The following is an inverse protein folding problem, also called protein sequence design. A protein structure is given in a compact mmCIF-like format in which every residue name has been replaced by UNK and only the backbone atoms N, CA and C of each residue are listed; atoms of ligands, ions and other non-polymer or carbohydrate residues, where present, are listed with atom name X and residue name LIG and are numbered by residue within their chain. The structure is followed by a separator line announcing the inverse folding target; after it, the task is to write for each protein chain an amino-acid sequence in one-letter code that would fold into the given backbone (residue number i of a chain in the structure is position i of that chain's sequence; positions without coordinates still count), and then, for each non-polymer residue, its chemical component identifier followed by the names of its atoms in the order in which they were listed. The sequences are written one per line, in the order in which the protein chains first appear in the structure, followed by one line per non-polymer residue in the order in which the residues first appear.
data_IF_992166234516
#
_entry.id   IF_992166234516
#
_cell.length_a   1.000
_cell.length_b   1.000
_cell.length_c   1.000
_cell.angle_alpha   90.00
_cell.angle_beta   90.00
_cell.angle_gamma   90.00
#
_symmetry.space_group_name_H-M   'P 1'
#
loop_
_entity.id
_entity.type
_entity.pdbx_description
1 polymer ?
#
# COMPACT_ATOMS: atom_id res chain seq x y z
N UNK A 1 -12.34 9.69 17.84
CA UNK A 1 -11.75 8.28 17.63
C UNK A 1 -12.64 7.13 19.26
N UNK A 2 -12.73 5.75 18.81
CA UNK A 2 -13.35 5.31 19.65
C UNK A 2 -12.61 5.21 21.02
N UNK A 3 -13.79 4.54 21.67
CA UNK A 3 -13.24 3.99 23.55
C UNK A 3 -12.63 3.08 23.21
N UNK A 4 -11.23 2.62 24.04
CA UNK A 4 -10.38 1.20 23.84
C UNK A 4 -9.60 2.27 23.07
N UNK A 5 -9.62 2.64 22.51
CA UNK A 5 -8.05 2.94 21.09
C UNK A 5 -6.78 3.32 22.02
N UNK A 6 -5.67 2.81 21.23
CA UNK A 6 -4.40 3.43 21.79
C UNK A 6 -4.23 4.44 20.83
N UNK A 7 -3.61 5.54 21.05
CA UNK A 7 -3.61 6.55 20.27
C UNK A 7 -2.36 7.52 20.44
N UNK A 8 -1.81 7.55 20.01
CA UNK A 8 -0.66 8.46 19.65
C UNK A 8 -0.66 9.94 19.30
N UNK A 9 -0.01 10.89 19.88
CA UNK A 9 -0.20 12.28 19.54
C UNK A 9 1.28 12.61 19.45
N UNK A 10 2.09 13.27 18.49
CA UNK A 10 3.14 13.98 18.26
C UNK A 10 3.38 15.23 18.56
N UNK A 11 3.94 15.57 18.96
CA UNK A 11 3.37 16.97 19.63
C UNK A 11 5.41 17.68 18.75
N UNK A 12 5.21 18.67 17.85
CA UNK A 12 6.42 19.06 16.95
C UNK A 12 6.66 20.89 17.73
N UNK A 13 7.81 21.13 17.92
CA UNK A 13 7.47 22.52 18.30
C UNK A 13 8.22 23.60 17.05
N UNK A 14 7.18 24.50 16.48
CA UNK A 14 7.25 25.32 15.11
C UNK A 14 7.49 26.58 15.21
N UNK A 15 7.84 27.16 16.79
CA UNK A 15 8.25 28.36 17.16
C UNK A 15 9.73 28.26 18.14
N UNK A 16 10.13 27.67 18.62
CA UNK A 16 11.38 27.64 19.48
C UNK A 16 11.14 28.23 21.16
N UNK A 17 9.73 28.39 21.24
CA UNK A 17 9.40 28.34 23.06
C UNK A 17 9.54 27.21 23.64
N UNK A 18 9.64 27.35 24.52
CA UNK A 18 9.25 25.44 25.70
C UNK A 18 7.63 25.24 24.93
N UNK A 19 7.40 24.06 24.85
CA UNK A 19 6.70 23.81 24.79
C UNK A 19 6.12 22.15 25.70
N UNK A 20 5.15 21.76 26.03
CA UNK A 20 4.87 20.32 26.51
C UNK A 20 2.88 20.03 25.95
N UNK A 21 2.84 18.59 26.23
CA UNK A 21 1.44 18.09 25.73
C UNK A 21 0.87 17.46 27.20
N UNK A 22 0.04 17.57 27.62
CA UNK A 22 -0.80 16.84 28.60
C UNK A 22 -2.12 16.42 28.45
N UNK A 23 -2.98 15.43 28.99
CA UNK A 23 -4.32 15.07 28.28
C UNK A 23 -4.39 13.97 30.11
N UNK A 24 -4.58 15.48 31.17
CA UNK A 24 -4.85 14.71 32.61
C UNK A 24 -5.39 13.49 32.80
N UNK A 25 -6.95 13.04 32.05
CA UNK A 25 -7.74 12.53 32.24
C UNK A 25 -7.37 10.83 32.03
N UNK A 26 -6.59 10.48 30.85
CA UNK A 26 -5.64 9.64 30.51
C UNK A 26 -4.07 9.35 31.43
N UNK A 27 -4.03 10.33 32.44
CA UNK A 27 -2.37 10.47 32.93
C UNK A 27 -1.68 10.53 32.22
N UNK A 28 -1.46 11.09 30.45
CA UNK A 28 -0.36 10.97 29.24
C UNK A 28 0.15 12.72 29.53
N UNK A 29 1.43 12.61 29.22
CA UNK A 29 1.90 13.48 29.77
C UNK A 29 3.30 13.75 28.83
N UNK A 30 3.46 14.32 27.87
CA UNK A 30 5.15 14.74 27.10
C UNK A 30 5.50 15.18 28.05
N UNK A 31 7.25 15.34 27.37
CA UNK A 31 8.64 15.81 27.94
C UNK A 31 8.48 17.35 27.23
N UNK A 32 8.95 17.70 28.08
CA UNK A 32 9.03 19.70 27.27
C UNK A 32 10.16 19.54 26.56
N UNK A 33 9.47 20.16 25.05
CA UNK A 33 10.59 20.21 23.84
C UNK A 33 10.64 22.09 24.05
N UNK A 34 12.10 22.52 23.34
CA UNK A 34 12.74 23.40 23.27
C UNK A 34 13.15 23.54 22.00
N UNK A 35 13.59 23.62 21.25
CA UNK A 35 13.82 23.82 19.79
C UNK A 35 12.94 23.54 18.77
N UNK A 36 13.33 24.75 17.64
CA UNK A 36 12.47 24.82 16.79
C UNK A 36 12.67 23.28 16.26
N UNK A 37 11.42 22.32 15.49
CA UNK A 37 11.11 21.18 14.99
C UNK A 37 11.47 19.89 16.01
N UNK A 38 12.17 20.54 17.11
CA UNK A 38 12.17 19.55 18.01
C UNK A 38 10.89 19.01 18.20
N UNK A 39 10.86 17.54 18.54
CA UNK A 39 9.34 16.87 18.93
C UNK A 39 9.36 15.75 19.86
N UNK A 40 7.86 15.71 20.15
CA UNK A 40 8.24 14.33 21.35
C UNK A 40 6.63 13.84 21.32
N UNK A 41 6.19 12.55 21.67
CA UNK A 41 5.32 11.93 21.85
C UNK A 41 4.69 11.21 23.20
N UNK A 42 3.10 11.37 23.02
CA UNK A 42 2.40 10.52 23.74
C UNK A 42 1.67 9.58 23.10
N UNK A 43 1.77 8.18 23.93
CA UNK A 43 1.14 7.21 23.59
C UNK A 43 -0.11 6.75 25.12
N UNK A 44 -1.28 6.60 24.67
CA UNK A 44 -2.02 5.85 25.98
C UNK A 44 -3.43 5.33 25.18
N UNK A 45 -3.69 5.22 26.20
CA UNK A 45 -5.45 4.34 26.12
C UNK A 45 -6.55 5.10 26.35
N UNK A 46 -7.47 5.15 25.04
CA UNK A 46 -8.62 6.15 25.39
C UNK A 46 -9.43 5.13 26.25
N UNK A 47 -9.58 5.20 27.44
CA UNK A 47 -10.18 4.50 28.17
C UNK A 47 -11.67 4.78 28.96
N UNK A 48 -11.79 6.23 28.15
CA UNK A 48 -13.18 7.15 28.65
C UNK A 48 -13.59 7.30 27.85
N UNK A 49 -15.03 7.21 27.52
CA UNK A 49 -15.56 8.30 26.13
C UNK A 49 -15.67 9.07 26.90
N UNK A 50 -16.41 10.60 25.84
CA UNK A 50 -16.54 12.13 26.49
C UNK A 50 -15.59 12.55 26.14
N UNK A 51 -15.36 14.32 25.97
CA UNK A 51 -14.64 15.40 25.32
C UNK A 51 -13.85 15.83 26.70
N UNK A 52 -12.39 15.65 26.34
CA UNK A 52 -11.35 16.01 26.98
C UNK A 52 -10.08 16.96 26.53
N UNK A 53 -9.86 17.96 27.42
CA UNK A 53 -8.72 18.93 27.26
C UNK A 53 -7.33 18.56 26.90
N UNK A 54 -6.94 18.35 25.81
CA UNK A 54 -4.93 18.22 26.24
C UNK A 54 -4.76 19.63 26.07
N UNK A 55 -3.67 20.10 26.87
CA UNK A 55 -2.94 21.28 26.45
C UNK A 55 -1.79 21.52 27.29
N UNK A 56 -0.96 23.04 26.48
CA UNK A 56 0.57 22.77 27.26
C UNK A 56 0.40 22.96 28.67
N UNK A 57 1.20 22.64 29.58
CA UNK A 57 1.27 22.70 30.86
C UNK A 57 2.15 23.72 31.56
N UNK A 58 3.29 24.85 30.66
CA UNK A 58 3.57 25.46 30.63
C UNK A 58 3.12 26.66 31.17
N UNK A 59 3.43 27.67 32.52
CA UNK A 59 2.48 28.72 32.81
C UNK A 59 2.63 29.55 32.00
N UNK A 60 0.92 30.51 31.95
CA UNK A 60 0.51 31.09 31.06
C UNK A 60 0.20 30.29 29.50
N UNK A 61 0.44 29.46 29.33
CA UNK A 61 0.37 28.84 27.57
C UNK A 61 -0.73 28.22 27.49
N UNK A 62 -1.65 27.57 28.54
CA UNK A 62 -3.17 27.36 28.41
C UNK A 62 -4.05 28.36 28.53
N UNK A 63 -3.69 29.58 29.25
CA UNK A 63 -4.00 30.77 29.14
C UNK A 63 -4.40 31.65 27.55
N UNK A 64 -2.39 31.48 27.32
CA UNK A 64 -2.70 32.21 25.80
C UNK A 64 -3.42 31.32 24.95
N UNK A 65 -3.85 29.89 25.19
CA UNK A 65 -4.68 28.89 23.82
C UNK A 65 -4.34 28.30 23.78
N UNK A 66 -3.01 27.61 24.23
CA UNK A 66 -2.65 26.61 23.87
C UNK A 66 -3.37 24.92 24.61
N UNK A 67 -4.96 24.80 24.30
CA UNK A 67 -5.68 24.22 24.54
C UNK A 67 -6.27 23.80 23.47
N UNK A 68 -7.10 22.33 22.91
CA UNK A 68 -7.55 21.71 22.60
C UNK A 68 -8.13 20.27 23.00
N UNK A 69 -9.37 19.63 22.27
CA UNK A 69 -10.33 19.09 23.00
C UNK A 69 -9.68 17.90 21.80
N UNK A 70 -9.85 16.81 22.64
CA UNK A 70 -9.85 15.04 22.82
C UNK A 70 -11.26 14.40 22.45
N UNK A 71 -11.89 13.92 21.21
CA UNK A 71 -13.35 13.73 21.93
C UNK A 71 -13.64 11.68 21.27
N UNK A 72 -13.59 11.63 22.21
CA UNK A 72 -13.70 9.91 22.79
C UNK A 72 -15.26 9.05 22.55
N UNK A 73 -15.43 8.43 22.00
CA UNK A 73 -16.69 7.74 21.39
C UNK A 73 -17.57 7.89 20.26
N UNK A 74 -19.04 8.18 20.12
CA UNK A 74 -19.36 8.80 19.10
C UNK A 74 -19.65 10.27 18.79
N UNK A 75 -18.26 10.69 18.50
CA UNK A 75 -18.55 11.94 17.93
C UNK A 75 -18.81 11.69 16.03
N UNK A 76 -19.18 12.99 15.73
CA UNK A 76 -20.16 12.68 14.92
C UNK A 76 -18.69 12.80 13.62
N UNK A 77 -19.25 11.29 12.70
CA UNK A 77 -18.42 11.03 12.02
C UNK A 77 -18.00 12.42 10.72
N UNK A 78 -16.78 13.03 10.86
CA UNK A 78 -16.48 14.04 9.63
C UNK A 78 -16.93 13.33 8.72
N UNK A 79 -18.21 14.15 7.65
CA UNK A 79 -18.99 13.87 6.71
C UNK A 79 -17.93 14.66 5.69
N UNK A 80 -16.05 14.00 5.34
CA UNK A 80 -15.65 14.43 4.27
C UNK A 80 -15.82 13.87 2.58
N UNK A 81 -16.17 14.86 2.33
CA UNK A 81 -16.51 14.61 0.62
C UNK A 81 -15.10 13.56 -0.07
N UNK A 82 -15.34 12.47 0.12
CA UNK A 82 -14.31 11.20 -0.55
C UNK A 82 -14.42 11.44 -2.20
N UNK A 83 -13.27 11.74 -2.72
CA UNK A 83 -12.68 11.02 -3.99
C UNK A 83 -13.30 9.82 -4.27
N UNK A 84 -13.01 9.77 -6.05
CA UNK A 84 -13.62 8.68 -6.31
C UNK A 84 -12.43 7.70 -5.62
N UNK A 85 -12.91 6.21 -5.16
CA UNK A 85 -11.85 5.55 -5.39
C UNK A 85 -11.32 4.62 -6.50
N UNK A 86 -10.05 4.65 -6.20
CA UNK A 86 -9.51 3.95 -7.23
C UNK A 86 -8.20 3.14 -6.67
N UNK A 87 -8.62 2.38 -5.35
CA UNK A 87 -7.61 1.50 -4.73
C UNK A 87 -7.65 0.68 -5.66
N UNK A 88 -7.17 -0.45 -5.67
CA UNK A 88 -7.21 -2.18 -6.05
C UNK A 88 -7.51 -2.78 -4.77
N UNK A 89 -8.77 -3.50 -5.39
CA UNK A 89 -9.12 -5.14 -4.76
C UNK A 89 -7.91 -6.06 -4.92
N UNK A 90 -7.53 -6.34 -3.51
CA UNK A 90 -6.60 -7.39 -3.76
C UNK A 90 -7.08 -8.47 -3.50
N UNK A 91 -8.36 -8.99 -3.75
CA UNK A 91 -8.55 -10.11 -4.26
C UNK A 91 -8.54 -10.35 -6.06
N UNK A 92 -8.95 -9.42 -6.65
CA UNK A 92 -8.73 -9.13 -8.26
C UNK A 92 -6.88 -9.49 -8.73
N UNK A 93 -7.29 -10.78 -8.38
CA UNK A 93 -5.40 -11.75 -8.99
C UNK A 93 -5.78 -12.13 -10.50
N UNK A 94 -6.81 -12.50 -11.18
CA UNK A 94 -6.89 -12.80 -11.96
C UNK A 94 -6.94 -14.30 -12.08
N UNK A 95 -7.20 -15.20 -13.12
CA UNK A 95 -8.02 -16.09 -13.30
C UNK A 95 -6.67 -17.57 -13.57
N UNK A 96 -6.44 -17.84 -12.45
CA UNK A 96 -5.24 -19.39 -12.59
C UNK A 96 -5.62 -19.99 -14.01
N UNK A 97 -4.36 -19.95 -15.13
CA UNK A 97 -4.10 -20.56 -16.20
C UNK A 97 -4.49 -21.68 -16.42
N UNK A 98 -4.16 -22.56 -15.63
CA UNK A 98 -4.70 -23.72 -15.30
C UNK A 98 -3.66 -24.85 -16.10
N UNK A 99 -4.04 -25.98 -16.76
CA UNK A 99 -3.08 -26.95 -17.41
C UNK A 99 -3.09 -26.85 -18.54
N UNK A 100 -3.58 -25.54 -19.36
CA UNK A 100 -3.95 -25.04 -20.86
C UNK A 100 -2.45 -24.98 -21.79
N UNK A 101 -2.23 -25.53 -23.08
CA UNK A 101 -1.40 -25.00 -23.62
C UNK A 101 -1.38 -23.52 -23.99
N UNK A 102 0.01 -22.83 -24.69
CA UNK A 102 0.28 -21.58 -25.10
C UNK A 102 -0.88 -21.57 -26.55
N UNK A 103 -1.37 -19.96 -26.04
CA UNK A 103 -2.41 -19.96 -27.25
C UNK A 103 -2.22 -18.38 -27.39
N UNK A 104 -2.69 -17.54 -28.43
CA UNK A 104 -2.80 -16.12 -28.39
C UNK A 104 -3.57 -15.51 -27.68
N UNK A 105 -3.49 -14.23 -27.25
CA UNK A 105 -4.38 -13.64 -25.99
C UNK A 105 -4.13 -12.30 -26.41
N UNK A 106 -5.22 -11.92 -26.68
CA UNK A 106 -5.35 -9.84 -26.62
C UNK A 106 -5.74 -9.39 -25.32
N UNK A 107 -4.59 -8.42 -25.20
CA UNK A 107 -4.88 -7.51 -23.90
C UNK A 107 -5.13 -6.20 -24.02
N UNK A 108 -5.80 -5.75 -23.60
CA UNK A 108 -6.40 -4.35 -24.11
C UNK A 108 -6.07 -3.44 -22.23
N UNK A 109 -5.61 -2.50 -22.61
CA UNK A 109 -5.23 -1.67 -21.50
C UNK A 109 -5.17 -0.51 -21.54
N UNK A 110 -5.88 0.38 -20.66
CA UNK A 110 -6.42 1.91 -20.82
C UNK A 110 -5.76 2.66 -20.07
N UNK A 111 -5.17 3.75 -20.43
CA UNK A 111 -4.24 4.85 -19.35
C UNK A 111 -5.34 6.16 -19.18
N UNK A 112 -5.43 6.32 -18.37
CA UNK A 112 -6.21 7.66 -17.80
C UNK A 112 -5.97 8.34 -16.72
N UNK A 113 -6.20 9.53 -16.47
CA UNK A 113 -5.67 10.33 -15.72
C UNK A 113 -7.14 10.96 -14.61
N UNK A 114 -7.20 10.87 -13.46
CA UNK A 114 -8.16 11.17 -12.60
C UNK A 114 -8.21 11.22 -11.00
N UNK A 115 -8.85 12.31 -10.74
CA UNK A 115 -8.65 12.41 -9.21
C UNK A 115 -9.03 11.45 -8.20
N UNK A 116 -8.39 10.82 -7.49
CA UNK A 116 -8.55 10.11 -6.73
C UNK A 116 -8.63 9.90 -5.15
N UNK A 117 -9.35 9.30 -4.47
CA UNK A 117 -9.10 9.51 -2.67
C UNK A 117 -7.61 8.89 -2.25
N UNK A 118 -7.00 9.36 -1.72
CA UNK A 118 -5.45 9.48 -1.31
C UNK A 118 -5.97 8.92 0.07
N UNK A 119 -6.59 9.72 1.20
CA UNK A 119 -7.02 9.28 2.56
C UNK A 119 -8.14 10.15 2.90
N UNK A 120 -8.24 9.68 4.06
CA UNK A 120 -9.78 10.54 4.63
C UNK A 120 -9.35 11.94 4.79
N UNK A 121 -10.09 12.57 3.22
CA UNK A 121 -10.45 14.10 3.33
C UNK A 121 -9.17 14.80 2.31
N UNK A 122 -8.34 14.15 1.97
CA UNK A 122 -7.49 14.39 0.87
C UNK A 122 -7.31 13.23 -0.54
N UNK A 123 -7.54 13.83 -1.61
CA UNK A 123 -7.47 13.40 -3.08
C UNK A 123 -6.32 14.03 -3.56
N UNK A 124 -5.75 13.12 -4.83
CA UNK A 124 -4.86 13.01 -5.95
C UNK A 124 -4.76 12.76 -7.03
N UNK A 125 -4.36 13.72 -8.02
CA UNK A 125 -4.71 13.43 -9.56
C UNK A 125 -3.71 12.02 -10.02
N UNK A 126 -4.30 11.07 -9.82
CA UNK A 126 -3.84 9.69 -10.44
C UNK A 126 -3.65 9.40 -11.64
N UNK A 127 -2.52 8.83 -12.10
CA UNK A 127 -2.33 8.21 -13.84
C UNK A 127 -2.56 7.00 -13.49
N UNK A 128 -3.44 6.06 -14.16
CA UNK A 128 -3.80 4.71 -14.25
C UNK A 128 -3.35 3.60 -15.19
N UNK A 129 -3.39 2.26 -14.70
CA UNK A 129 -3.99 1.69 -16.28
C UNK A 129 -5.15 1.37 -15.32
N UNK A 130 -5.83 1.12 -16.51
CA UNK A 130 -7.79 0.92 -16.23
C UNK A 130 -8.21 1.53 -15.17
N UNK A 131 -7.99 2.67 -14.44
CA UNK A 131 -8.72 3.67 -13.52
C UNK A 131 -8.31 2.82 -12.22
N UNK A 132 -7.34 1.88 -11.90
CA UNK A 132 -7.20 1.79 -10.48
C UNK A 132 -5.57 2.04 -10.19
N UNK A 133 -5.02 1.45 -9.18
CA UNK A 133 -3.45 1.76 -8.29
C UNK A 133 -3.46 0.73 -7.47
N UNK A 134 -2.52 -0.29 -7.41
CA UNK A 134 -2.11 -0.99 -9.21
C UNK A 134 -2.78 -1.10 -10.16
N UNK A 135 -2.65 -1.00 -11.17
CA UNK A 135 -3.67 -1.73 -12.58
C UNK A 135 -3.66 -3.06 -12.54
N UNK A 136 -4.32 -3.73 -13.06
CA UNK A 136 -4.70 -4.63 -12.72
C UNK A 136 -3.81 -6.03 -13.37
N UNK A 137 -3.74 -7.08 -12.21
CA UNK A 137 -2.80 -7.88 -12.29
C UNK A 137 -3.19 -8.77 -13.72
N UNK A 138 -2.19 -9.00 -14.44
CA UNK A 138 -1.93 -9.69 -16.02
C UNK A 138 -1.23 -10.84 -15.36
N UNK A 139 -2.26 -11.91 -16.04
CA UNK A 139 -1.57 -13.58 -15.92
C UNK A 139 -1.85 -14.30 -17.05
N UNK A 140 -0.63 -14.52 -17.36
CA UNK A 140 -0.86 -15.59 -18.71
C UNK A 140 0.28 -16.49 -18.45
N UNK A 141 0.34 -17.50 -19.67
CA UNK A 141 0.89 -19.12 -19.32
C UNK A 141 2.55 -18.61 -20.00
N UNK A 142 3.26 -19.02 -19.37
CA UNK A 142 4.85 -19.68 -20.40
C UNK A 142 4.28 -19.99 -21.23
N UNK A 143 4.79 -18.99 -23.14
CA UNK A 143 4.63 -19.68 -24.45
C UNK A 143 3.74 -18.92 -24.82
N UNK A 144 2.53 -18.30 -24.28
CA UNK A 144 1.44 -17.37 -25.07
C UNK A 144 2.11 -16.59 -25.93
N UNK A 145 1.32 -16.03 -26.85
CA UNK A 145 1.58 -14.90 -27.50
C UNK A 145 0.78 -14.10 -27.56
N UNK A 146 1.16 -12.93 -26.63
CA UNK A 146 -0.04 -11.75 -26.15
C UNK A 146 0.27 -10.81 -27.04
N UNK A 147 -1.14 -9.88 -27.71
CA UNK A 147 -1.01 -8.52 -28.92
C UNK A 147 -1.30 -7.64 -27.25
N UNK A 148 -1.09 -6.60 -26.78
CA UNK A 148 -0.94 -6.24 -26.19
C UNK A 148 -1.19 -4.98 -26.52
N UNK A 149 -2.85 -3.98 -26.54
CA UNK A 149 -3.20 -2.47 -27.09
C UNK A 149 -3.25 -1.60 -25.81
N UNK A 150 -2.54 -0.60 -26.03
CA UNK A 150 -2.27 0.56 -24.86
C UNK A 150 -3.40 1.69 -25.53
N UNK A 151 -4.52 2.06 -25.14
CA UNK A 151 -5.37 3.33 -25.28
C UNK A 151 -5.16 4.35 -24.05
N UNK A 152 -4.55 5.72 -24.71
CA UNK A 152 -4.76 6.53 -23.48
C UNK A 152 -5.78 7.34 -23.80
N UNK A 153 -6.72 7.77 -22.66
CA UNK A 153 -7.94 8.63 -22.61
C UNK A 153 -7.78 9.80 -23.76
N UNK A 154 -8.82 10.64 -24.01
CA UNK A 154 -8.68 11.51 -24.83
C UNK A 154 -8.79 12.79 -24.25
N UNK A 155 -8.86 12.71 -23.03
CA UNK A 155 -8.47 14.18 -21.94
C UNK A 155 -7.68 13.98 -21.18
N UNK A 156 -6.84 13.03 -21.47
CA UNK A 156 -5.51 12.88 -20.69
C UNK A 156 -4.42 14.27 -21.45
N UNK A 157 -4.09 14.63 -20.59
CA UNK A 157 -2.89 15.65 -20.59
C UNK A 157 -1.27 15.13 -21.24
N UNK A 158 -0.87 13.84 -20.72
CA UNK A 158 0.00 13.54 -21.03
C UNK A 158 0.32 12.61 -21.96
N UNK A 159 1.36 11.79 -22.28
CA UNK A 159 2.05 10.99 -23.42
C UNK A 159 1.75 9.71 -21.90
N UNK A 160 1.54 8.49 -22.13
CA UNK A 160 1.56 7.19 -21.85
C UNK A 160 1.85 5.65 -22.77
N UNK A 161 3.00 5.04 -21.93
CA UNK A 161 3.12 3.72 -22.60
C UNK A 161 3.35 3.10 -21.47
N UNK A 162 3.50 1.94 -21.48
CA UNK A 162 4.42 0.77 -21.40
C UNK A 162 5.14 -0.29 -21.19
N UNK A 163 5.98 -0.11 -19.76
CA UNK A 163 7.24 -0.98 -20.01
C UNK A 163 7.19 -2.75 -19.12
N UNK A 164 6.76 -3.30 -19.65
CA UNK A 164 6.76 -4.83 -18.68
C UNK A 164 7.62 -6.11 -18.70
N UNK A 165 8.40 -6.15 -17.60
CA UNK A 165 9.80 -6.87 -17.53
C UNK A 165 9.55 -8.13 -17.90
N UNK A 166 8.12 -8.42 -18.15
CA UNK A 166 8.04 -10.26 -18.58
C UNK A 166 8.47 -10.36 -20.69
N UNK A 167 8.77 -8.62 -20.90
CA UNK A 167 8.69 -8.70 -22.11
C UNK A 167 10.18 -8.92 -22.86
N UNK A 168 10.34 -9.34 -23.59
CA UNK A 168 11.83 -9.67 -24.10
C UNK A 168 11.88 -8.57 -25.81
N UNK A 169 11.91 -7.17 -25.57
CA UNK A 169 12.16 -6.59 -26.60
C UNK A 169 12.02 -5.11 -26.10
N UNK A 170 12.85 -4.25 -27.36
CA UNK A 170 13.37 -2.37 -26.57
C UNK A 170 11.94 -2.14 -25.96
N UNK A 171 12.47 -1.89 -24.39
CA UNK A 171 12.30 -1.24 -23.34
C UNK A 171 11.03 -1.75 -22.64
N UNK A 172 10.42 -3.16 -23.11
CA UNK A 172 9.64 -3.80 -22.79
C UNK A 172 8.11 -3.47 -23.38
N UNK A 173 8.50 -3.02 -24.50
CA UNK A 173 7.24 -2.41 -25.15
C UNK A 173 7.31 -1.05 -24.92
N UNK A 174 7.87 -0.19 -24.42
CA UNK A 174 7.82 0.98 -24.23
C UNK A 174 8.30 1.77 -25.63
N UNK A 175 9.01 1.09 -26.29
CA UNK A 175 9.70 1.99 -27.47
C UNK A 175 8.84 1.78 -28.69
N UNK A 176 7.51 1.24 -28.89
CA UNK A 176 6.43 0.92 -29.72
C UNK A 176 4.99 1.87 -28.72
N UNK A 177 5.21 2.19 -27.50
CA UNK A 177 3.93 2.73 -27.07
C UNK A 177 3.89 4.04 -26.31
N UNK A 178 4.27 4.98 -27.03
CA UNK A 178 4.40 6.27 -26.73
C UNK A 178 2.91 6.93 -27.30
N UNK A 179 2.15 6.62 -26.60
CA UNK A 179 0.58 6.61 -26.80
C UNK A 179 -0.06 8.60 -26.51
N UNK A 180 0.12 9.20 -27.29
CA UNK A 180 -0.99 10.14 -27.64
C UNK A 180 -2.07 10.52 -26.94
N UNK A 181 -2.94 11.40 -26.04
CA UNK A 181 -4.50 10.98 -25.76
C UNK A 181 -5.21 10.69 -27.04
N UNK A 182 -6.20 10.09 -26.67
CA UNK A 182 -7.07 9.62 -27.90
C UNK A 182 -6.33 8.42 -29.09
N UNK A 183 -5.54 8.22 -28.51
CA UNK A 183 -4.71 6.96 -29.75
C UNK A 183 -4.60 6.18 -28.88
N UNK A 184 -4.66 4.82 -29.59
CA UNK A 184 -4.30 3.58 -29.07
C UNK A 184 -2.48 2.96 -30.26
N UNK A 185 -1.39 2.39 -29.37
CA UNK A 185 -0.64 1.58 -29.94
C UNK A 185 -0.70 0.46 -29.69
N UNK A 186 -0.17 -0.52 -30.42
CA UNK A 186 -0.36 -2.01 -29.97
C UNK A 186 1.30 -2.71 -30.41
N UNK A 187 1.47 -3.79 -29.95
CA UNK A 187 2.56 -4.74 -29.48
C UNK A 187 2.60 -6.12 -29.86
N UNK A 188 3.13 -7.14 -30.13
CA UNK A 188 2.76 -8.67 -29.85
C UNK A 188 4.22 -8.86 -29.46
N UNK A 189 4.02 -9.88 -28.24
CA UNK A 189 5.38 -10.59 -27.62
C UNK A 189 4.63 -11.99 -27.23
N UNK A 190 6.12 -12.91 -27.26
CA UNK A 190 5.97 -14.10 -26.39
C UNK A 190 5.97 -14.00 -25.25
N UNK A 191 5.01 -14.98 -24.42
CA UNK A 191 5.69 -14.88 -22.55
C UNK A 191 6.95 -16.11 -22.79
N UNK A 192 8.22 -15.52 -22.88
CA UNK A 192 9.29 -16.69 -22.82
C UNK A 192 9.06 -17.44 -21.50
N UNK A 193 9.93 -16.55 -20.05
CA UNK A 193 9.82 -17.04 -19.07
C UNK A 193 8.82 -16.86 -18.02
N UNK A 194 8.31 -17.90 -17.37
CA UNK A 194 7.35 -17.79 -16.27
C UNK A 194 8.40 -16.76 -14.85
N UNK A 195 7.50 -16.33 -14.17
CA UNK A 195 7.86 -15.12 -13.10
C UNK A 195 6.96 -14.53 -12.84
N UNK A 196 6.70 -13.30 -11.77
CA UNK A 196 6.16 -12.80 -11.26
C UNK A 196 7.07 -11.25 -11.92
N UNK A 197 6.34 -10.23 -12.52
CA UNK A 197 6.85 -9.11 -12.80
C UNK A 197 6.03 -8.05 -13.03
N UNK A 198 7.00 -6.68 -12.47
CA UNK A 198 6.48 -5.84 -12.24
C UNK A 198 6.42 -5.15 -14.16
N UNK A 199 4.81 -4.15 -14.12
CA UNK A 199 5.25 -3.64 -15.63
C UNK A 199 4.50 -1.79 -15.08
N UNK A 200 5.19 -1.03 -15.92
CA UNK A 200 4.87 0.35 -15.27
C UNK A 200 5.15 1.17 -16.85
N UNK A 201 4.60 2.24 -16.64
CA UNK A 201 4.71 3.29 -17.97
C UNK A 201 6.03 3.64 -17.48
N UNK A 202 6.56 3.79 -19.01
CA UNK A 202 8.02 4.45 -19.15
C UNK A 202 7.81 5.33 -19.97
N UNK A 203 7.51 6.54 -19.76
CA UNK A 203 7.45 8.11 -20.66
C UNK A 203 8.11 8.96 -19.53
N UNK A 204 8.71 9.81 -20.43
CA UNK A 204 9.66 10.33 -19.26
C UNK A 204 8.37 11.46 -18.66
N UNK A 205 8.92 11.86 -17.30
CA UNK A 205 9.55 11.53 -16.68
C UNK A 205 9.14 9.79 -15.78
N UNK A 206 9.90 9.37 -15.96
CA UNK A 206 9.19 7.87 -16.03
C UNK A 206 8.44 7.62 -14.09
N UNK A 207 9.96 7.92 -13.49
CA UNK A 207 9.39 7.96 -11.91
C UNK A 207 8.21 8.85 -11.37
N UNK A 208 7.64 10.07 -12.02
CA UNK A 208 6.74 10.70 -11.68
C UNK A 208 5.67 9.88 -12.47
N UNK A 209 5.57 9.15 -13.61
CA UNK A 209 4.59 8.26 -14.04
C UNK A 209 3.98 6.92 -13.19
N UNK A 210 5.47 6.93 -12.59
CA UNK A 210 5.31 5.41 -11.73
C UNK A 210 4.75 6.23 -10.27
N UNK A 211 5.34 7.21 -9.76
CA UNK A 211 4.66 7.45 -8.23
C UNK A 211 3.27 8.18 -8.41
N UNK A 212 2.57 8.43 -9.88
CA UNK A 212 1.11 9.06 -10.17
C UNK A 212 0.16 7.56 -9.73
N UNK A 213 1.03 6.25 -10.05
CA UNK A 213 -0.09 5.20 -9.94
C UNK A 213 0.35 3.89 -10.62
N UNK A 214 1.11 4.27 -12.28
CA UNK A 214 1.07 3.66 -13.24
C UNK A 214 1.74 2.63 -13.33
N UNK A 215 1.67 1.94 -12.31
CA UNK A 215 2.33 0.41 -12.73
C UNK A 215 1.38 -1.03 -12.26
N UNK A 216 1.57 -2.30 -12.10
CA UNK A 216 0.78 -3.26 -12.32
C UNK A 216 1.55 -4.70 -12.32
N UNK A 217 1.29 -6.06 -12.23
CA UNK A 217 1.87 -7.18 -11.83
C UNK A 217 1.24 -7.51 -13.32
N UNK A 218 2.71 -8.41 -13.56
CA UNK A 218 2.00 -9.68 -14.85
C UNK A 218 3.01 -10.60 -14.42
N UNK A 219 2.13 -11.97 -14.01
CA UNK A 219 2.43 -13.16 -13.75
C UNK A 219 2.44 -14.26 -15.06
N UNK A 220 3.72 -14.42 -15.06
CA UNK A 220 3.47 -15.19 -16.04
C UNK A 220 3.66 -16.80 -15.42
N UNK A 221 2.56 -17.82 -15.46
CA UNK A 221 2.66 -18.71 -14.71
C UNK A 221 3.40 -19.96 -15.76
N UNK A 222 4.34 -20.80 -15.03
CA UNK A 222 4.78 -21.82 -15.65
C UNK A 222 4.03 -22.75 -16.09
N UNK A 223 4.14 -23.87 -16.95
CA UNK A 223 3.83 -24.81 -17.23
C UNK A 223 3.05 -25.86 -16.32
N UNK A 224 1.59 -26.46 -16.13
CA UNK A 224 0.78 -26.63 -15.13
C UNK A 224 0.33 -25.97 -14.50
N UNK A 225 0.72 -24.78 -14.27
CA UNK A 225 0.65 -23.56 -13.44
C UNK A 225 1.08 -23.22 -11.51
N UNK A 226 0.70 -22.58 -11.12
CA UNK A 226 1.01 -22.61 -10.06
C UNK A 226 0.05 -23.28 -8.93
N UNK A 227 0.87 -24.22 -7.65
CA UNK A 227 0.11 -25.04 -6.95
C UNK A 227 -0.94 -24.37 -6.30
N UNK A 228 -2.05 -25.09 -5.68
CA UNK A 228 -3.58 -24.54 -5.43
C UNK A 228 -3.55 -24.07 -4.08
N UNK A 229 -3.46 -23.33 -3.73
CA UNK A 229 -4.16 -22.42 -2.44
C UNK A 229 -5.55 -22.13 -2.56
N UNK A 230 -5.86 -21.49 -1.11
CA UNK A 230 -7.39 -21.49 -0.84
C UNK A 230 -7.41 -19.71 -1.15
N UNK A 231 -6.64 -18.59 -1.07
CA UNK A 231 -6.75 -17.57 -0.62
C UNK A 231 -5.40 -16.99 -2.04
N UNK A 232 -5.80 -15.90 -2.64
CA UNK A 232 -4.50 -15.36 -3.53
C UNK A 232 -4.92 -13.50 -3.33
N UNK A 233 -4.18 -13.43 -2.95
CA UNK A 233 -4.24 -11.77 -2.91
C UNK A 233 -3.35 -11.14 -3.80
N UNK A 234 -3.31 -9.44 -4.80
CA UNK A 234 -2.61 -8.86 -4.88
C UNK A 234 -2.22 -7.59 -4.46
N UNK A 235 -0.90 -7.18 -4.32
CA UNK A 235 -0.29 -5.92 -3.23
C UNK A 235 0.48 -5.56 -3.87
N UNK A 236 0.57 -4.40 -3.95
CA UNK A 236 1.37 -3.34 -4.25
C UNK A 236 1.77 -1.95 -3.37
N UNK A 237 3.24 -2.01 -3.17
CA UNK A 237 3.59 -0.68 -2.28
C UNK A 237 4.24 0.55 -3.20
N UNK A 238 3.71 1.92 -3.26
CA UNK A 238 4.02 2.30 -4.14
C UNK A 238 4.18 4.10 -3.35
N UNK A 239 5.26 4.87 -4.02
CA UNK A 239 5.51 6.36 -3.07
C UNK A 239 4.44 7.12 -3.60
N UNK A 240 4.53 8.22 -2.49
CA UNK A 240 3.84 9.59 -3.12
C UNK A 240 4.33 10.37 -3.05
N UNK A 241 5.24 11.61 -4.01
CA UNK A 241 5.53 12.44 -3.42
C UNK A 241 4.84 13.90 -3.56
N UNK A 242 4.30 14.36 -2.70
CA UNK A 242 3.52 15.58 -2.74
C UNK A 242 4.24 16.66 -1.91
N UNK A 243 4.12 18.05 -2.36
CA UNK A 243 3.74 18.78 -1.70
C UNK A 243 3.35 19.52 -0.83
N UNK A 244 2.25 19.48 0.26
CA UNK A 244 1.45 18.96 1.43
C UNK A 244 2.12 17.60 1.98
N UNK A 245 2.22 18.05 3.34
CA UNK A 245 2.57 16.95 4.04
C UNK A 245 0.93 15.76 4.08
N UNK A 246 1.22 14.96 4.88
CA UNK A 246 0.52 13.54 5.10
C UNK A 246 -0.27 14.43 6.33
N UNK A 247 -1.95 14.31 6.22
CA UNK A 247 -2.83 14.54 7.26
C UNK A 247 -3.15 16.05 6.44
N UNK A 248 -2.51 16.98 5.87
CA UNK A 248 -3.21 17.83 5.18
C UNK A 248 -4.42 17.22 3.93
N UNK A 249 -5.53 17.98 4.34
CA UNK A 249 -6.91 17.51 3.48
C UNK A 249 -6.70 18.72 2.29
N UNK A 250 -7.54 18.16 1.37
CA UNK A 250 -7.70 18.97 -0.13
C UNK A 250 -7.11 18.09 -0.85
N UNK A 251 -6.83 18.66 -2.05
CA UNK A 251 -6.03 17.91 -3.38
C UNK A 251 -5.01 17.78 -2.73
N UNK A 252 -4.40 17.23 -2.71
CA UNK A 252 -2.40 17.27 -2.83
C UNK A 252 -2.11 17.36 -4.39
N UNK A 253 -0.87 17.66 -4.36
CA UNK A 253 -0.42 18.40 -5.78
C UNK A 253 1.28 17.48 -5.42
N UNK A 254 1.77 17.35 -6.88
CA UNK A 254 3.31 16.34 -7.18
C UNK A 254 4.17 17.38 -6.59
N UNK A 255 5.18 16.75 -6.17
CA UNK A 255 6.52 17.69 -5.87
C UNK A 255 7.52 16.92 -6.23
N UNK A 256 8.32 17.43 -7.48
CA UNK A 256 9.60 16.79 -8.23
C UNK A 256 10.61 16.99 -6.89
N UNK A 257 11.06 18.21 -6.00
CA UNK A 257 12.08 18.20 -5.00
C UNK A 257 11.76 17.03 -3.99
N UNK A 258 10.73 16.62 -4.04
CA UNK A 258 10.65 15.65 -2.81
C UNK A 258 10.69 14.33 -3.94
N UNK A 259 10.52 14.24 -4.98
CA UNK A 259 10.36 13.09 -6.11
C UNK A 259 12.35 12.66 -6.01
N UNK A 260 12.71 14.15 -6.57
CA UNK A 260 14.27 14.19 -6.61
C UNK A 260 14.61 13.59 -5.16
N UNK A 261 14.62 14.24 -4.35
CA UNK A 261 15.08 14.39 -2.75
C UNK A 261 14.85 12.35 -2.34
N UNK A 262 14.04 11.98 -3.14
CA UNK A 262 13.09 10.72 -2.54
C UNK A 262 12.60 10.48 -0.94
N UNK A 263 12.33 11.75 -0.47
CA UNK A 263 11.72 11.87 0.31
C UNK A 263 10.20 11.70 0.12
N UNK A 264 9.04 10.39 0.35
CA UNK A 264 7.72 10.87 -0.02
C UNK A 264 7.09 10.86 1.12
N UNK A 265 5.94 11.85 1.14
CA UNK A 265 5.00 12.36 2.08
C UNK A 265 3.98 11.26 2.21
N UNK A 266 3.54 10.39 1.39
CA UNK A 266 2.69 9.28 0.97
C UNK A 266 3.21 7.77 1.14
N UNK A 267 2.78 6.67 1.42
CA UNK A 267 3.33 5.31 1.74
C UNK A 267 1.76 4.16 1.25
N UNK A 268 1.59 3.76 0.45
CA UNK A 268 0.55 3.40 0.12
C UNK A 268 0.82 1.69 -0.38
N UNK A 269 -0.17 0.81 0.20
CA UNK A 269 -0.75 -0.47 -0.43
C UNK A 269 -1.84 0.28 -1.62
N UNK A 270 -1.62 -0.13 -2.83
CA UNK A 270 -3.01 -0.34 -3.51
C UNK A 270 -3.48 0.57 -3.79
N UNK A 271 -2.76 1.96 -3.48
CA UNK A 271 -3.29 3.52 -4.39
C UNK A 271 -3.58 4.11 -3.10
N UNK A 272 -4.05 3.66 -2.31
CA UNK A 272 -4.85 4.96 -1.01
C UNK A 272 -3.78 4.07 0.03
N UNK A 273 -4.07 5.53 1.18
CA UNK A 273 -3.69 4.98 2.99
C UNK A 273 -4.46 4.53 3.54
N UNK A 274 -5.30 4.06 3.12
CA UNK A 274 -6.13 3.03 4.03
C UNK A 274 -7.03 2.18 3.27
N UNK A 275 -6.34 1.50 1.96
CA UNK A 275 -6.94 0.76 0.81
C UNK A 275 -6.91 -0.53 1.45
N UNK A 276 -6.16 -1.00 2.09
CA UNK A 276 -5.82 -2.53 3.06
C UNK A 276 -6.10 -2.33 4.36
N UNK A 277 -6.67 -1.11 4.27
CA UNK A 277 -7.27 -1.38 6.38
C UNK A 277 -8.64 -1.20 6.15
N UNK A 278 -9.16 -0.24 5.34
CA UNK A 278 -10.64 0.27 5.83
C UNK A 278 -11.31 -0.27 4.61
N UNK A 279 -11.09 -0.25 3.20
CA UNK A 279 -11.62 -0.01 1.87
C UNK A 279 -12.22 -1.74 1.96
N UNK A 280 -11.25 -1.98 1.44
CA UNK A 280 -10.82 -3.98 0.62
C UNK A 280 -10.00 -4.60 1.63
N UNK A 281 -10.84 -5.53 2.21
CA UNK A 281 -10.95 -6.18 3.35
C UNK A 281 -10.20 -7.53 2.52
N UNK A 282 -9.14 -7.64 3.44
CA UNK A 282 -8.62 -9.03 2.93
C UNK A 282 -8.94 -9.84 4.65
N UNK A 283 -9.70 -11.18 4.10
CA UNK A 283 -10.76 -12.46 5.24
C UNK A 283 -10.00 -13.40 5.06
N UNK A 284 -9.57 -14.06 5.60
CA UNK A 284 -9.44 -15.98 5.38
C UNK A 284 -10.31 -16.64 6.75
N UNK A 285 -9.81 -17.85 6.71
CA UNK A 285 -10.29 -18.40 8.24
C UNK A 285 -9.39 -19.18 8.46
N UNK A 286 -9.01 -19.43 10.02
CA UNK A 286 -7.72 -20.62 10.15
C UNK A 286 -7.69 -21.77 9.63
N UNK A 287 -6.42 -22.28 9.23
CA UNK A 287 -6.10 -23.28 8.61
C UNK A 287 -6.47 -22.99 6.48
N UNK A 288 -6.74 -21.80 6.33
CA UNK A 288 -6.39 -21.73 5.28
C UNK A 288 -5.14 -21.68 4.36
N UNK A 289 -4.68 -21.52 3.40
CA UNK A 289 -3.29 -21.63 2.59
C UNK A 289 -3.80 -20.31 2.26
N UNK A 290 -2.89 -19.49 2.21
CA UNK A 290 -2.91 -17.53 2.13
C UNK A 290 -1.75 -18.24 0.96
N UNK A 291 -1.71 -17.04 -0.85
CA UNK A 291 -0.70 -16.16 -1.60
C UNK A 291 -1.17 -15.29 -1.51
N UNK A 292 0.08 -14.54 -1.46
CA UNK A 292 0.50 -12.86 -1.55
C UNK A 292 1.17 -12.65 -2.60
N UNK A 293 0.79 -12.30 -3.50
CA UNK A 293 1.18 -11.71 -5.25
C UNK A 293 1.80 -10.37 -4.73
N UNK A 294 3.37 -10.00 -4.14
CA UNK A 294 3.36 -8.96 -3.81
C UNK A 294 4.57 -8.22 -4.63
N UNK A 295 4.45 -6.57 -5.22
CA UNK A 295 5.33 -6.06 -5.95
C UNK A 295 6.12 -4.67 -5.54
N UNK A 296 7.01 -4.51 -5.80
CA UNK A 296 6.85 -2.67 -5.69
C UNK A 296 7.08 -1.76 -7.03
N UNK A 297 6.18 -1.45 -7.17
CA UNK A 297 6.12 -0.21 -8.11
C UNK A 297 6.69 1.14 -8.17
N UNK A 298 7.65 1.60 -7.02
CA UNK A 298 8.11 2.62 -6.11
C UNK A 298 7.46 3.80 -5.99
N UNK A 299 8.08 4.48 -7.13
CA UNK A 299 9.41 4.15 -7.53
C UNK A 299 10.98 4.18 -7.38
N UNK A 300 11.03 4.58 -5.96
CA UNK A 300 13.02 4.13 -5.44
C UNK A 300 13.16 3.51 -4.35
N UNK A 301 12.07 3.07 -3.59
CA UNK A 301 12.24 2.76 -2.21
C UNK A 301 11.61 1.17 -2.44
N UNK A 302 12.85 0.45 -1.51
CA UNK A 302 12.84 -0.73 -1.47
C UNK A 302 12.12 -1.56 -0.45
N UNK A 303 11.31 -2.18 -0.61
CA UNK A 303 10.29 -2.98 0.69
C UNK A 303 11.30 -3.85 1.49
N UNK A 304 10.67 -3.72 2.52
CA UNK A 304 11.17 -4.85 3.70
C UNK A 304 9.50 -5.63 3.73
N UNK A 305 9.09 -6.36 3.27
CA UNK A 305 7.67 -7.21 3.37
C UNK A 305 7.74 -7.91 4.45
N UNK A 306 7.01 -8.04 5.39
CA UNK A 306 6.01 -8.46 6.50
C UNK A 306 4.92 -8.72 6.79
N UNK A 307 4.52 -9.60 7.66
CA UNK A 307 2.72 -9.99 7.85
C UNK A 307 3.18 -9.85 9.37
N UNK A 308 2.88 -8.75 10.20
CA UNK A 308 2.95 -8.76 11.73
C UNK A 308 1.96 -9.95 12.24
N UNK A 309 2.56 -11.06 12.87
CA UNK A 309 1.62 -12.38 13.37
C UNK A 309 2.38 -13.61 12.59
N UNK A 310 2.93 -13.46 11.33
CA UNK A 310 2.92 -14.62 10.86
C UNK A 310 4.09 -15.04 10.64
N UNK A 311 4.16 -16.12 9.94
CA UNK A 311 6.08 -16.26 9.20
C UNK A 311 5.72 -16.93 7.74
N UNK A 312 5.98 -16.61 7.17
CA UNK A 312 5.95 -17.25 5.33
C UNK A 312 7.02 -18.56 5.40
N UNK A 313 6.00 -19.90 5.12
CA UNK A 313 6.14 -20.74 4.55
C UNK A 313 6.71 -20.88 3.50
N UNK A 314 7.01 -20.16 2.58
CA UNK A 314 7.73 -20.06 1.58
C UNK A 314 7.57 -18.42 1.11
N UNK A 315 8.78 -18.37 0.63
CA UNK A 315 9.25 -17.45 0.06
C UNK A 315 10.01 -16.89 -1.58
N UNK A 316 9.22 -16.97 -2.91
CA UNK A 316 9.69 -16.85 -4.40
C UNK A 316 10.53 -16.00 -4.37
N UNK A 317 11.73 -16.06 -3.83
CA UNK A 317 12.75 -14.78 -3.81
C UNK A 317 13.31 -14.56 -5.52
N UNK A 318 13.45 -13.16 -5.33
CA UNK A 318 13.41 -12.40 -6.58
C UNK A 318 12.29 -12.50 -7.83
N UNK A 319 11.02 -13.30 -7.32
CA UNK A 319 9.82 -13.97 -8.16
C UNK A 319 9.94 -15.09 -9.02
N UNK A 320 11.27 -15.74 -8.79
CA UNK A 320 11.64 -16.48 -9.54
C UNK A 320 10.69 -17.86 -9.31
N UNK A 321 9.87 -18.23 -10.21
CA UNK A 321 9.12 -19.45 -10.23
C UNK A 321 9.52 -20.47 -10.53
N UNK A 322 10.47 -20.59 -10.69
CA UNK A 322 11.48 -21.59 -11.39
C UNK A 322 12.38 -22.61 -10.20
N UNK A 323 12.52 -21.66 -9.32
CA UNK A 323 13.58 -21.91 -8.65
C UNK A 323 13.05 -22.37 -7.11
N UNK A 324 13.86 -23.16 -6.53
CA UNK A 324 12.80 -23.68 -5.30
C UNK A 324 12.76 -22.28 -4.44
N UNK A 325 11.33 -22.36 -3.80
CA UNK A 325 11.59 -21.23 -2.84
C UNK A 325 12.24 -21.22 -1.42
N UNK A 326 12.51 -20.02 -0.98
CA UNK A 326 12.93 -20.37 0.68
C UNK A 326 11.92 -20.77 1.82
N UNK A 327 12.22 -20.94 2.62
CA UNK A 327 11.45 -21.41 3.59
C UNK A 327 11.88 -20.35 4.65
N UNK A 328 10.65 -20.77 5.60
CA UNK A 328 10.89 -20.76 6.99
C UNK A 328 10.99 -18.62 7.52
N UNK A 329 10.85 -17.97 6.61
CA UNK A 329 11.79 -16.27 6.54
C UNK A 329 9.82 -15.33 7.05
N UNK A 330 11.05 -14.88 7.89
CA UNK A 330 9.95 -13.72 8.35
C UNK A 330 9.84 -12.22 7.72
N UNK A 331 10.70 -12.31 6.97
CA UNK A 331 10.50 -10.62 5.97
C UNK A 331 10.96 -10.83 4.91
N UNK A 332 10.87 -10.38 3.63
CA UNK A 332 11.78 -10.33 2.31
C UNK A 332 12.00 -9.19 1.91
N UNK A 333 12.79 -9.10 0.64
CA UNK A 333 13.31 -7.79 0.51
C UNK A 333 12.84 -7.58 -1.19
N UNK A 334 12.24 -6.48 -1.68
CA UNK A 334 11.61 -6.01 -2.50
C UNK A 334 12.14 -5.05 -3.18
N UNK A 335 12.73 -4.90 -4.28
CA UNK A 335 13.28 -3.42 -4.85
C UNK A 335 12.14 -3.10 -5.57
N UNK A 336 12.36 -1.81 -5.76
CA UNK A 336 11.62 -0.73 -6.56
C UNK A 336 11.43 -1.24 -8.13
N UNK A 337 10.34 -1.86 -8.68
CA UNK A 337 10.51 -2.65 -10.32
C UNK A 337 10.21 -3.82 -9.79
N UNK A 338 10.73 -4.47 -8.69
CA UNK A 338 10.89 -6.31 -8.31
C UNK A 338 9.26 -6.64 -7.47
N UNK A 339 9.54 -7.84 -7.31
CA UNK A 339 8.22 -8.32 -6.75
C UNK A 339 8.72 -9.61 -6.58
N UNK A 340 8.00 -10.22 -5.44
CA UNK A 340 7.75 -11.60 -4.63
C UNK A 340 6.54 -12.25 -4.56
N UNK A 341 6.44 -13.34 -4.29
CA UNK A 341 5.31 -14.21 -4.28
C UNK A 341 6.04 -14.99 -2.54
N UNK A 342 4.89 -14.98 -1.75
CA UNK A 342 5.10 -15.57 -0.46
C UNK A 342 4.04 -16.41 -0.18
N UNK A 343 4.04 -17.78 0.31
CA UNK A 343 2.87 -18.69 1.02
C UNK A 343 2.78 -18.64 2.48
N UNK A 344 1.74 -18.91 2.96
CA UNK A 344 1.88 -19.44 4.63
C UNK A 344 0.48 -19.89 4.64
N UNK A 345 0.51 -20.82 5.83
CA UNK A 345 -0.93 -21.50 6.44
C UNK A 345 -1.42 -20.11 7.51
N UNK A 346 -2.15 -19.85 7.41
CA UNK A 346 -3.15 -19.04 8.24
C UNK A 346 -3.50 -19.51 9.50
N UNK A 347 -2.59 -20.09 10.35
CA UNK A 347 -2.73 -21.24 11.56
C UNK A 347 -4.06 -20.52 12.76
N UNK A 348 -3.77 -19.42 13.16
CA UNK A 348 -4.64 -18.51 14.38
C UNK A 348 -5.89 -17.46 13.94
N UNK A 349 -6.07 -17.47 14.44
CA UNK A 349 -7.31 -16.38 14.40
C UNK A 349 -6.93 -14.92 14.71
N UNK A 350 -6.99 -13.90 13.84
CA UNK A 350 -6.45 -12.75 14.68
C UNK A 350 -6.32 -12.01 13.69
N UNK A 351 -5.75 -10.52 13.84
CA UNK A 351 -5.33 -9.71 13.12
C UNK A 351 -3.88 -9.85 12.71
N UNK A 352 -3.86 -9.82 11.75
CA UNK A 352 -2.64 -9.58 10.82
C UNK A 352 -1.76 -8.64 10.18
N UNK A 353 -0.84 -7.92 10.03
CA UNK A 353 -0.51 -6.77 9.72
C UNK A 353 0.51 -6.74 8.71
N UNK A 354 -0.37 -6.45 7.23
CA UNK A 354 0.74 -6.59 6.06
C UNK A 354 1.64 -4.94 6.80
N UNK A 355 3.00 -5.24 6.22
CA UNK A 355 3.90 -3.75 6.64
C UNK A 355 5.01 -3.74 5.81
N UNK A 356 5.37 -2.57 5.48
CA UNK A 356 7.24 -2.72 5.16
C UNK A 356 7.85 -2.41 6.56
N UNK A 357 8.42 -3.68 6.85
CA UNK A 357 9.58 -2.96 8.18
C UNK A 357 10.50 -1.78 8.19
N UNK A 358 10.50 -1.15 7.30
CA UNK A 358 11.05 -0.18 7.47
C UNK A 358 9.89 0.80 8.24
N UNK A 359 9.53 0.38 9.62
CA UNK A 359 8.49 1.50 10.15
C UNK A 359 8.22 2.52 10.38
N UNK A 360 8.66 3.13 9.73
CA UNK A 360 8.81 4.60 9.97
C UNK A 360 7.89 4.91 8.64
N UNK A 361 7.49 4.00 8.18
CA UNK A 361 6.53 4.44 6.76
C UNK A 361 5.34 3.66 7.03
N UNK A 362 4.74 3.00 7.83
CA UNK A 362 3.63 2.74 8.58
C UNK A 362 3.17 4.38 8.75
N UNK A 363 3.65 4.65 9.73
CA UNK A 363 3.19 6.43 10.00
C UNK A 363 3.44 7.64 8.78
N UNK A 364 3.87 6.79 7.69
CA UNK A 364 3.02 7.06 6.32
C UNK A 364 1.92 6.95 5.29
N UNK A 365 1.49 5.62 6.48
CA UNK A 365 0.30 5.23 5.63
C UNK A 365 0.37 3.91 5.00
N UNK A 366 1.96 3.23 5.12
CA UNK A 366 1.80 1.72 4.73
C UNK A 366 1.74 0.42 5.24
N UNK A 367 0.21 0.62 5.44
CA UNK A 367 -0.44 -0.85 6.66
C UNK A 367 -1.17 -1.00 5.56
N UNK A 368 -1.72 -2.92 5.93
CA UNK A 368 -2.82 -3.52 5.66
C UNK A 368 -2.71 -4.37 6.68
N UNK A 369 -4.30 -4.95 6.57
CA UNK A 369 -4.91 -5.86 7.64
C UNK A 369 -5.19 -7.13 6.64
N UNK A 370 -4.65 -7.91 7.25
CA UNK A 370 -5.49 -9.46 6.79
C UNK A 370 -6.24 -10.31 8.30
N UNK A 371 -7.84 -10.17 8.41
CA UNK A 371 -8.43 -10.83 9.10
C UNK A 371 -8.19 -12.13 9.32
N UNK A 372 -7.84 -13.26 10.09
CA UNK A 372 -7.95 -14.55 9.91
C UNK A 372 -9.26 -14.82 11.13
N UNK A 373 -10.53 -15.51 10.51
CA UNK A 373 -11.45 -16.15 11.73
C UNK A 373 -11.51 -17.29 11.73
N UNK A 374 -11.63 -17.48 12.81
CA UNK A 374 -11.59 -18.86 13.49
C UNK A 374 -12.00 -19.08 15.12
N UNK A 375 -11.84 -20.63 15.08
CA UNK A 375 -11.52 -20.51 16.79
C UNK A 375 -10.29 -20.98 17.26
N UNK A 376 -9.56 -20.29 18.18
CA UNK A 376 -8.65 -20.18 18.71
C UNK A 376 -7.76 -21.60 19.13
N UNK A 377 -6.50 -21.63 18.70
CA UNK A 377 -5.61 -23.43 19.49
C UNK A 377 -5.07 -22.66 20.25
N UNK A 378 -4.94 -23.20 21.54
CA UNK A 378 -4.01 -22.75 22.61
C UNK A 378 -2.59 -23.69 22.85
N UNK A 379 -2.81 -24.19 21.95
CA UNK A 379 -1.58 -24.66 21.86
C UNK A 379 -0.46 -24.59 21.14
N UNK A 380 -1.30 -23.21 20.47
CA UNK A 380 -0.21 -22.53 18.86
C UNK A 380 0.51 -21.32 19.92
N UNK A 381 -1.10 -21.09 20.09
CA UNK A 381 -0.91 -19.26 21.34
C UNK A 381 -2.12 -19.30 22.12
N UNK A 382 -1.33 -18.98 23.50
CA UNK A 382 -2.03 -19.19 25.15
C UNK A 382 -1.63 -18.30 25.58
N UNK A 383 -2.48 -16.92 26.07
CA UNK A 383 -1.81 -16.21 26.97
C UNK A 383 -2.75 -15.73 28.22
N UNK A 384 -2.51 -16.23 29.51
CA UNK A 384 -3.34 -15.88 30.59
C UNK A 384 -4.10 -13.88 30.75
N UNK A 385 -3.15 -13.21 29.92
CA UNK A 385 -3.91 -11.58 29.06
C UNK A 385 -4.81 -11.84 28.47
N UNK A 386 -5.89 -10.93 27.90
CA UNK A 386 -6.75 -10.61 27.05
C UNK A 386 -6.15 -10.68 25.59
N UNK A 387 -6.84 -11.21 24.41
CA UNK A 387 -5.90 -10.21 23.10
C UNK A 387 -6.41 -8.95 22.74
N UNK A 388 -5.62 -7.71 23.03
CA UNK A 388 -5.62 -6.14 22.69
C UNK A 388 -6.43 -6.89 20.96
N UNK A 389 -7.81 -6.32 20.58
CA UNK A 389 -8.04 -6.02 19.37
C UNK A 389 -7.35 -4.63 18.63
N UNK A 390 -6.88 -3.72 19.40
CA UNK A 390 -6.86 -2.45 19.40
C UNK A 390 -5.29 -2.01 19.50
N UNK A 391 -4.19 -3.14 19.49
CA UNK A 391 -2.62 -2.67 20.27
C UNK A 391 -2.01 -1.81 19.78
N UNK A 392 -2.55 -1.31 19.05
CA UNK A 392 -1.86 0.25 18.08
C UNK A 392 -0.78 -0.67 16.85
N UNK A 393 -0.90 -1.77 16.05
CA UNK A 393 -0.45 -2.01 15.25
C UNK A 393 -1.24 -2.41 14.12
#
# INVERSE_FOLDING_TARGET
MPEGAVVQINLINGDGAVHDIAIPEFDAASSEISGKGAATGIVFRATKSGTFEYYCTLPGHKAAGMVGKLIVGDGPAAVVEQGKDLSKDPTQVGEPVGDREPKSITLDLRTTEEEGRLADGSTYKFWTFDGTVPGPMVRIREGDTVTLNLSNEPDSAHIHSIDLHAVTGPGGGAAVTQVAPGQTRSFTFKALQPGLYVYHCATPMVAQHISNGMYGLILVEPEGGLPKVDHEFYVMQGELYTASPRGARGLHEFSLDMLLGETPQHMMFNGATDALTKTHKMEVNAGDSVRIFFGVGGPNLISSFHVIGEIFDKVFDQASLTSPPLTDVQTTLVPAGGATMVEFVADYPGRYILVDHALSRAEKGLSGVLTVKGDADSSIFSSPEPIDPHSGH
#
